data_IF_346981002731
#
_entry.id   IF_346981002731
#
_cell.length_a   1.000
_cell.length_b   1.000
_cell.length_c   1.000
_cell.angle_alpha   90.00
_cell.angle_beta   90.00
_cell.angle_gamma   90.00
#
_symmetry.space_group_name_H-M   'P 1'
#
loop_
_entity.id
_entity.type
_entity.pdbx_description
1 polymer ?
#
# COMPACT_ATOMS: atom_id res chain seq x y z
N UNK A 1 0.64 -4.61 8.60
CA UNK A 1 -0.33 -4.47 7.56
C UNK A 1 -2.04 -4.96 7.83
N UNK A 2 -2.18 -5.22 9.34
CA UNK A 2 -3.46 -5.21 9.55
C UNK A 2 -3.68 -4.07 10.08
N UNK A 3 -2.88 -2.93 10.17
CA UNK A 3 -3.36 -1.86 11.11
C UNK A 3 -3.51 -0.80 10.02
N UNK A 4 -5.19 -0.45 10.39
CA UNK A 4 -6.18 0.38 9.59
C UNK A 4 -5.28 2.06 9.60
N UNK A 5 -4.83 2.71 10.68
CA UNK A 5 -4.32 4.05 10.56
C UNK A 5 -3.05 3.67 10.04
N UNK A 6 -1.82 2.76 9.60
CA UNK A 6 -0.83 2.65 8.94
C UNK A 6 -1.29 2.62 7.01
N UNK A 7 -2.24 2.30 7.13
CA UNK A 7 -2.05 1.79 5.44
C UNK A 7 -3.91 2.03 4.91
N UNK A 8 -4.06 2.71 4.20
CA UNK A 8 -5.01 3.49 3.25
C UNK A 8 -5.80 1.93 2.71
N UNK A 9 -5.35 0.97 2.51
CA UNK A 9 -5.67 -0.40 2.21
C UNK A 9 -5.46 -1.60 3.12
N UNK A 10 -5.84 -1.97 4.22
CA UNK A 10 -5.20 -3.05 4.96
C UNK A 10 -5.36 -4.54 3.84
N UNK A 11 -4.34 -5.34 3.98
CA UNK A 11 -3.92 -6.21 2.91
C UNK A 11 -4.31 -7.86 4.14
N UNK A 12 -3.79 -7.79 5.32
CA UNK A 12 -4.59 -8.38 6.40
C UNK A 12 -5.66 -7.69 7.04
N UNK A 13 -6.58 -9.22 7.30
CA UNK A 13 -7.90 -8.69 8.63
C UNK A 13 -7.76 -9.14 9.73
N UNK A 14 -6.96 -8.78 10.96
CA UNK A 14 -6.91 -8.99 11.89
C UNK A 14 -7.97 -8.88 12.76
N UNK A 15 -8.11 -9.42 13.75
CA UNK A 15 -8.88 -10.11 15.15
C UNK A 15 -8.15 -9.87 16.28
N UNK A 16 -8.31 -8.68 17.31
CA UNK A 16 -7.90 -9.00 18.53
C UNK A 16 -6.84 -7.15 18.42
N UNK A 17 -6.42 -6.88 19.89
CA UNK A 17 -5.52 -5.22 19.34
C UNK A 17 -4.30 -6.03 18.79
N UNK A 18 -4.26 -4.80 17.77
CA UNK A 18 -2.93 -4.77 17.23
C UNK A 18 -2.68 -3.53 16.88
N UNK A 19 -3.34 -2.85 18.43
CA UNK A 19 -2.15 -1.37 18.74
C UNK A 19 -2.82 -0.40 18.40
N UNK A 20 -2.86 0.71 19.05
CA UNK A 20 -3.32 1.90 18.55
C UNK A 20 -2.78 3.16 17.76
N UNK A 21 -3.31 4.23 17.16
CA UNK A 21 -2.58 5.76 16.77
C UNK A 21 -2.11 6.32 17.73
N UNK A 22 -2.57 5.82 18.88
CA UNK A 22 -1.71 6.53 20.06
C UNK A 22 -0.71 6.15 20.68
N UNK A 23 0.33 4.47 20.56
CA UNK A 23 0.95 4.56 20.27
C UNK A 23 0.74 3.22 21.67
N UNK A 24 -0.28 2.23 21.88
CA UNK A 24 -0.33 1.84 22.68
C UNK A 24 -0.30 0.39 22.21
N UNK A 25 0.51 -0.78 22.55
CA UNK A 25 1.23 -1.80 22.17
C UNK A 25 0.50 -3.00 21.84
N UNK A 26 0.87 -3.86 20.67
CA UNK A 26 -0.35 -4.49 20.03
C UNK A 26 -0.42 -5.79 21.38
N UNK A 27 -1.35 -6.24 21.90
CA UNK A 27 -1.67 -7.94 22.49
C UNK A 27 -0.58 -8.74 21.79
N UNK A 28 -0.31 -9.47 23.15
CA UNK A 28 0.19 -11.01 22.65
C UNK A 28 -0.38 -11.62 21.70
N UNK A 29 0.41 -12.36 20.53
CA UNK A 29 0.28 -13.06 19.84
C UNK A 29 -0.85 -14.11 19.82
N UNK A 30 -0.86 -14.65 20.91
CA UNK A 30 -1.63 -15.50 21.17
C UNK A 30 -3.42 -15.18 21.72
N UNK A 31 -3.29 -13.82 21.82
CA UNK A 31 -4.66 -13.41 21.43
C UNK A 31 -5.16 -12.51 20.36
N UNK A 32 -4.74 -13.34 19.63
CA UNK A 32 -4.87 -12.04 17.69
C UNK A 32 -4.69 -13.49 17.36
N UNK A 33 -6.30 -13.14 15.65
CA UNK A 33 -6.09 -14.03 14.71
C UNK A 33 -5.70 -12.75 13.50
N UNK A 34 -5.02 -13.69 12.44
CA UNK A 34 -5.28 -12.83 11.13
C UNK A 34 -5.39 -13.71 10.14
N UNK A 35 -6.06 -13.19 9.04
CA UNK A 35 -6.36 -13.54 7.79
C UNK A 35 -6.05 -12.50 6.49
N UNK A 36 -6.30 -13.06 5.47
CA UNK A 36 -6.17 -12.53 4.38
C UNK A 36 -7.10 -11.60 3.92
N UNK A 37 -7.21 -10.49 3.35
CA UNK A 37 -8.51 -9.48 3.49
C UNK A 37 -8.59 -10.03 1.61
N UNK A 38 -10.25 -10.42 1.31
CA UNK A 38 -10.73 -10.40 0.23
C UNK A 38 -9.77 -9.97 -0.94
N UNK A 39 -8.99 -8.87 -0.78
CA UNK A 39 -8.87 -7.56 -1.53
C UNK A 39 -7.47 -8.61 -1.76
N UNK A 40 -6.65 -8.53 -1.16
CA UNK A 40 -5.51 -9.41 -0.92
C UNK A 40 -5.38 -10.53 -2.27
N UNK A 41 -6.61 -11.33 -1.70
CA UNK A 41 -6.96 -12.34 -2.55
C UNK A 41 -7.06 -12.61 -4.38
N UNK A 42 -7.85 -11.47 -4.45
CA UNK A 42 -8.31 -11.09 -5.53
C UNK A 42 -6.95 -9.76 -6.16
N UNK A 43 -6.33 -9.09 -5.91
CA UNK A 43 -5.35 -8.06 -6.18
C UNK A 43 -3.75 -8.38 -6.48
N UNK A 44 -3.92 -9.42 -5.47
CA UNK A 44 -2.36 -9.18 -5.15
C UNK A 44 -1.85 -10.98 -5.20
N UNK A 45 -3.14 -12.27 -5.10
CA UNK A 45 -2.78 -13.52 -5.34
C UNK A 45 -3.44 -14.04 -6.68
N UNK A 46 -4.43 -13.62 -6.81
CA UNK A 46 -5.37 -14.26 -8.07
C UNK A 46 -4.60 -14.29 -9.28
N UNK A 47 -3.28 -14.21 -9.36
CA UNK A 47 -2.40 -14.29 -10.92
C UNK A 47 -1.11 -15.13 -10.64
N UNK A 48 -1.16 -15.96 -9.56
CA UNK A 48 0.02 -16.49 -9.09
C UNK A 48 0.44 -17.69 -9.77
N UNK A 49 -0.95 -18.35 -10.20
CA UNK A 49 -0.57 -19.87 -11.08
C UNK A 49 -1.20 -19.59 -12.82
N UNK A 50 -0.40 -18.21 -13.16
CA UNK A 50 -0.75 -17.50 -14.34
C UNK A 50 0.39 -17.62 -15.29
N UNK A 51 1.80 -17.77 -14.57
CA UNK A 51 3.14 -17.88 -15.21
C UNK A 51 3.35 -15.97 -15.47
N UNK A 52 2.80 -15.29 -14.28
CA UNK A 52 2.72 -13.87 -14.59
C UNK A 52 4.12 -13.31 -14.31
N UNK A 53 4.62 -14.06 -13.42
CA UNK A 53 6.03 -13.53 -12.08
C UNK A 53 7.14 -14.89 -12.00
N UNK A 54 8.03 -14.54 -11.75
CA UNK A 54 9.21 -15.90 -11.77
C UNK A 54 8.98 -16.09 -10.24
N UNK A 55 9.35 -17.64 -9.86
CA UNK A 55 9.63 -18.03 -9.21
C UNK A 55 11.02 -18.79 -8.70
N UNK A 56 11.45 -18.53 -7.57
CA UNK A 56 12.83 -19.02 -6.74
C UNK A 56 12.52 -19.95 -5.69
N UNK A 57 13.63 -20.32 -5.56
CA UNK A 57 13.39 -21.67 -4.43
C UNK A 57 13.66 -20.60 -3.25
N UNK A 58 12.97 -21.12 -2.07
CA UNK A 58 13.08 -20.55 -1.00
C UNK A 58 13.87 -21.27 -0.17
N UNK A 59 14.32 -20.15 1.17
CA UNK A 59 15.28 -20.58 1.62
C UNK A 59 15.93 -21.99 2.16
N UNK A 60 15.52 -23.17 2.20
CA UNK A 60 15.93 -24.11 2.29
C UNK A 60 15.78 -25.02 1.10
N UNK A 61 15.46 -24.44 -0.27
CA UNK A 61 15.22 -24.94 -1.47
C UNK A 61 13.87 -26.15 -1.69
N UNK A 62 13.26 -26.50 -0.91
CA UNK A 62 12.20 -27.64 -0.53
C UNK A 62 11.12 -27.00 -1.71
N UNK A 63 10.83 -25.51 -1.37
CA UNK A 63 9.50 -25.01 -2.44
C UNK A 63 10.01 -23.85 -3.03
N UNK A 64 8.97 -23.64 -4.21
CA UNK A 64 9.76 -22.61 -5.00
C UNK A 64 8.28 -21.03 -4.38
N UNK A 65 9.27 -19.72 -4.30
CA UNK A 65 8.19 -18.90 -4.23
C UNK A 65 8.15 -17.81 -4.95
N UNK A 66 6.99 -17.08 -5.09
CA UNK A 66 7.33 -15.88 -6.39
C UNK A 66 8.52 -15.15 -5.65
N UNK A 67 9.35 -13.82 -6.76
CA UNK A 67 10.15 -13.38 -6.52
C UNK A 67 9.50 -11.67 -5.96
N UNK A 68 8.49 -11.97 -6.86
CA UNK A 68 7.81 -10.74 -6.31
C UNK A 68 5.96 -11.21 -6.50
N UNK A 69 5.17 -10.04 -5.69
CA UNK A 69 3.68 -10.44 -6.56
C UNK A 69 3.01 -10.16 -7.07
N UNK A 70 2.42 -10.74 -8.50
CA UNK A 70 1.46 -10.57 -9.63
C UNK A 70 0.37 -9.34 -9.18
N UNK A 71 0.76 -8.03 -8.29
CA UNK A 71 -0.10 -7.32 -8.43
C UNK A 71 -1.04 -6.74 -9.11
N UNK A 72 -2.07 -6.52 -9.15
CA UNK A 72 -2.71 -6.38 -10.07
C UNK A 72 -3.41 -4.23 -9.83
N UNK A 73 -2.90 -3.88 -8.81
CA UNK A 73 -2.92 -2.59 -8.36
C UNK A 73 -1.98 -1.63 -8.06
N UNK A 74 -1.67 -0.55 -8.16
CA UNK A 74 -0.41 0.48 -7.73
C UNK A 74 -0.34 0.53 -6.30
N UNK A 75 0.06 -0.43 -5.50
CA UNK A 75 -0.07 -0.68 -4.16
C UNK A 75 1.24 0.11 -3.58
N UNK A 76 1.82 0.74 -4.26
CA UNK A 76 3.03 1.80 -3.52
C UNK A 76 1.84 3.02 -3.83
N UNK A 77 1.34 3.36 -4.48
CA UNK A 77 0.48 4.64 -4.66
C UNK A 77 -0.42 4.45 -3.24
N UNK A 78 -1.11 3.40 -3.28
CA UNK A 78 -2.39 3.25 -2.23
C UNK A 78 -2.07 3.37 -1.00
N UNK A 79 -0.98 2.51 -0.74
CA UNK A 79 -0.70 1.97 1.15
C UNK A 79 0.83 2.82 0.95
N UNK A 80 1.15 3.92 0.36
CA UNK A 80 2.77 4.39 0.55
C UNK A 80 3.74 3.32 0.62
N UNK A 81 4.92 4.03 1.24
CA UNK A 81 5.54 3.17 1.45
C UNK A 81 6.52 4.29 2.39
N UNK A 82 7.52 4.20 2.96
CA UNK A 82 8.53 4.50 3.97
C UNK A 82 10.03 3.53 4.18
N UNK A 83 11.01 4.32 3.74
CA UNK A 83 12.31 3.46 3.61
C UNK A 83 12.92 4.21 4.23
N UNK A 84 14.28 3.23 5.46
CA UNK A 84 15.43 4.53 6.35
C UNK A 84 16.75 3.80 5.46
N UNK A 85 17.86 4.53 4.93
CA UNK A 85 19.03 3.49 4.71
C UNK A 85 20.64 5.03 4.70
N UNK A 86 21.33 4.03 4.95
CA UNK A 86 22.30 5.24 5.46
C UNK A 86 22.79 6.23 4.20
N UNK A 87 22.32 7.00 4.87
CA UNK A 87 22.39 8.98 4.43
C UNK A 87 20.87 9.49 3.30
N UNK A 88 19.87 8.20 3.17
CA UNK A 88 18.55 8.54 2.46
C UNK A 88 17.55 8.11 3.36
N UNK A 89 16.19 8.88 2.96
CA UNK A 89 14.83 8.45 3.70
C UNK A 89 14.36 8.39 2.81
N UNK A 90 13.13 7.79 2.15
CA UNK A 90 12.16 7.84 1.36
C UNK A 90 10.78 7.71 2.28
N UNK A 91 10.29 8.42 1.51
CA UNK A 91 8.11 8.47 2.06
C UNK A 91 7.68 8.70 0.87
N UNK A 92 6.76 7.66 0.73
CA UNK A 92 5.29 7.78 -0.07
C UNK A 92 4.29 8.23 0.56
N UNK A 93 3.50 9.29 0.52
CA UNK A 93 1.86 9.08 1.17
C UNK A 93 1.19 7.91 0.56
N UNK A 94 0.03 7.84 1.28
CA UNK A 94 -0.82 6.78 0.92
C UNK A 94 -1.48 7.60 0.10
N UNK A 95 -2.49 6.88 -1.15
CA UNK A 95 -3.88 7.76 -1.70
C UNK A 95 -5.12 7.02 -1.65
N UNK A 96 -5.97 7.31 -1.83
CA UNK A 96 -7.52 7.00 -2.22
C UNK A 96 -7.36 6.50 -3.63
N UNK A 97 -7.79 4.50 -3.14
CA UNK A 97 -7.79 3.54 -4.26
C UNK A 97 -8.65 4.26 -5.51
N UNK A 98 -9.84 4.69 -5.59
CA UNK A 98 -10.46 5.35 -6.55
C UNK A 98 -9.72 6.71 -7.23
N UNK A 99 -9.12 7.55 -7.09
CA UNK A 99 -7.82 8.48 -7.21
C UNK A 99 -6.89 7.56 -8.11
N UNK A 100 -6.61 6.80 -7.90
CA UNK A 100 -5.02 5.50 -8.26
C UNK A 100 -5.75 5.18 -9.63
N UNK A 101 -6.82 4.58 -9.62
CA UNK A 101 -7.49 3.90 -10.61
C UNK A 101 -7.60 4.93 -11.44
N UNK A 102 -8.18 6.20 -11.40
CA UNK A 102 -8.60 6.84 -11.99
C UNK A 102 -7.38 7.73 -12.64
N UNK A 103 -6.02 7.51 -12.43
CA UNK A 103 -4.87 8.36 -12.57
C UNK A 103 -4.82 6.95 -13.89
N UNK A 104 -4.64 5.35 -13.09
CA UNK A 104 -3.90 4.50 -14.44
C UNK A 104 -4.82 4.38 -15.52
N UNK A 105 -6.12 5.05 -15.69
CA UNK A 105 -7.41 4.56 -16.51
C UNK A 105 -7.09 6.29 -17.61
N UNK A 106 -6.66 7.36 -16.69
CA UNK A 106 -5.83 8.90 -17.49
C UNK A 106 -4.44 8.47 -18.18
N UNK A 107 -3.15 7.61 -17.49
CA UNK A 107 -2.17 7.13 -18.21
C UNK A 107 -3.01 6.17 -19.26
N UNK A 108 -3.35 5.30 -19.07
CA UNK A 108 -3.85 4.36 -20.48
C UNK A 108 -3.94 5.36 -21.74
N UNK A 109 -5.08 6.31 -21.14
CA UNK A 109 -5.77 6.81 -22.36
C UNK A 109 -4.64 8.31 -23.05
N UNK A 110 -3.79 8.53 -22.33
CA UNK A 110 -2.57 9.52 -22.85
C UNK A 110 -1.41 9.40 -21.76
N UNK A 111 -0.26 8.25 -22.63
CA UNK A 111 1.19 8.03 -22.18
C UNK A 111 1.68 9.08 -21.71
N UNK A 112 1.42 10.35 -22.50
CA UNK A 112 2.15 11.71 -22.53
C UNK A 112 1.58 12.52 -21.28
N UNK A 113 0.89 11.58 -20.47
CA UNK A 113 0.13 13.22 -19.11
C UNK A 113 1.69 13.40 -18.65
N UNK A 114 1.34 14.75 -18.32
CA UNK A 114 2.60 15.05 -17.10
C UNK A 114 2.48 15.49 -15.88
N UNK A 115 2.86 15.47 -14.94
CA UNK A 115 2.67 15.50 -13.39
C UNK A 115 1.90 16.49 -12.99
N UNK A 116 1.56 17.88 -13.79
CA UNK A 116 0.75 18.67 -13.02
C UNK A 116 -1.10 18.23 -13.38
N UNK A 117 -1.39 17.24 -14.52
CA UNK A 117 -2.49 16.60 -14.72
C UNK A 117 -2.34 15.23 -13.90
N UNK A 118 -1.71 15.25 -13.83
CA UNK A 118 -2.01 13.76 -13.02
C UNK A 118 -2.26 13.88 -11.88
N UNK A 119 -1.61 15.39 -11.04
CA UNK A 119 -1.87 16.27 -9.91
C UNK A 119 -3.37 16.38 -9.87
N UNK A 120 -4.21 17.13 -10.77
CA UNK A 120 -5.35 17.28 -10.30
C UNK A 120 -6.20 16.20 -10.56
N UNK A 121 -6.36 14.69 -10.86
CA UNK A 121 -6.76 13.48 -10.47
C UNK A 121 -6.28 13.24 -8.90
N UNK A 122 -5.45 13.42 -8.38
CA UNK A 122 -4.84 12.82 -7.20
C UNK A 122 -5.25 14.34 -5.92
N UNK A 123 -6.49 14.96 -5.88
CA UNK A 123 -6.96 16.08 -5.04
C UNK A 123 -7.04 15.45 -4.02
N UNK A 124 -7.09 14.02 -3.21
CA UNK A 124 -7.25 14.33 -2.06
C UNK A 124 -5.97 13.70 -1.30
N UNK A 125 -4.89 13.89 -1.62
CA UNK A 125 -4.16 14.19 -1.08
C UNK A 125 -3.64 15.82 -0.52
N UNK A 126 -3.58 16.88 -1.67
CA UNK A 126 -3.84 17.78 -1.72
C UNK A 126 -4.56 18.65 -0.68
N UNK A 127 -6.11 17.84 0.01
CA UNK A 127 -6.31 18.29 0.95
C UNK A 127 -6.28 18.08 2.18
N UNK A 128 -5.48 16.84 2.49
CA UNK A 128 -5.30 16.31 3.29
C UNK A 128 -3.23 16.94 3.99
N UNK A 129 -3.26 17.65 3.21
CA UNK A 129 -1.85 18.56 3.28
C UNK A 129 -2.59 19.98 3.71
N UNK A 130 -3.47 20.91 3.70
CA UNK A 130 -4.15 21.75 3.53
C UNK A 130 -4.73 21.57 5.30
N UNK A 131 -4.88 20.52 5.63
CA UNK A 131 -5.29 20.64 6.78
C UNK A 131 -4.57 20.03 7.70
N UNK A 132 -3.36 19.74 7.37
CA UNK A 132 -2.17 18.88 8.06
C UNK A 132 -1.26 20.55 8.44
N UNK A 133 -1.27 21.16 7.67
CA UNK A 133 -0.41 22.45 7.77
C UNK A 133 -1.11 23.42 8.48
N UNK A 134 -0.64 23.88 9.95
CA UNK A 134 -1.80 25.07 10.33
C UNK A 134 -0.34 26.28 9.98
N UNK A 135 -0.34 27.33 9.09
CA UNK A 135 0.07 28.27 8.63
C UNK A 135 0.30 28.77 10.20
N UNK A 136 1.37 28.74 10.98
CA UNK A 136 1.97 29.81 11.76
C UNK A 136 2.92 30.47 11.11
N UNK A 137 1.85 31.79 10.90
CA UNK A 137 2.33 33.00 10.37
C UNK A 137 3.01 33.65 11.55
N UNK A 138 4.00 33.89 11.62
CA UNK A 138 4.93 34.91 12.33
C UNK A 138 5.12 36.61 11.66
#
# INVERSE_FOLDING_TARGET
>A
MAQEFKKGLPLVDGHGNFGSIEGDGAAAMRYTEARLQKITQEAFLSDLDKDVVDFVPNFDETEKEPEVLPVKIPNLLVNGSDGIAVGMVTSTPPHNLGEVIDGVIAYIKNPDINTEQMMNIFRGLISRQEELLPIRTI
#
